data_IF_836107701737
#
_entry.id   IF_836107701737
#
_cell.length_a   1.000
_cell.length_b   1.000
_cell.length_c   1.000
_cell.angle_alpha   90.00
_cell.angle_beta   90.00
_cell.angle_gamma   90.00
#
_symmetry.space_group_name_H-M   'P 1'
#
loop_
_entity.id
_entity.type
_entity.pdbx_description
1 polymer ?
#
# COMPACT_ATOMS: atom_id res chain seq x y z
N UNK A 1 0.96 -44.25 -3.75
CA UNK A 1 2.02 -43.45 -4.56
C UNK A 1 1.71 -42.57 -3.50
N UNK A 2 2.83 -42.69 -2.40
CA UNK A 2 2.78 -41.17 -1.29
C UNK A 2 2.79 -40.57 -2.29
N UNK A 3 2.02 -39.36 -2.10
CA UNK A 3 2.53 -37.57 -2.32
C UNK A 3 2.57 -36.76 -1.52
N UNK A 4 4.52 -36.99 -1.09
CA UNK A 4 4.51 -35.49 -0.76
C UNK A 4 4.12 -34.55 -0.81
N UNK A 5 3.68 -33.79 -0.42
CA UNK A 5 3.33 -32.40 -0.66
C UNK A 5 3.45 -31.64 1.13
N UNK A 6 4.34 -31.17 1.55
CA UNK A 6 4.49 -30.16 2.44
C UNK A 6 4.95 -28.67 1.37
N UNK A 7 3.84 -28.96 0.67
CA UNK A 7 3.77 -27.62 0.17
C UNK A 7 3.20 -26.77 1.34
N UNK A 8 4.29 -25.78 1.93
CA UNK A 8 4.00 -24.72 2.91
C UNK A 8 3.72 -23.88 2.12
N UNK A 9 2.13 -23.48 1.96
CA UNK A 9 1.65 -22.76 0.99
C UNK A 9 2.02 -21.38 2.40
N UNK A 10 2.71 -20.56 1.61
CA UNK A 10 2.94 -19.25 2.07
C UNK A 10 1.65 -18.88 1.94
N UNK A 11 0.74 -19.06 2.99
CA UNK A 11 -0.22 -17.83 3.04
C UNK A 11 0.11 -16.54 3.42
N UNK A 12 -0.07 -15.27 1.85
CA UNK A 12 0.31 -14.57 1.98
C UNK A 12 -0.68 -13.61 3.11
N UNK A 13 0.64 -12.46 3.96
CA UNK A 13 -0.10 -12.44 5.00
C UNK A 13 -0.86 -11.39 5.24
N UNK A 14 -0.48 -10.83 3.88
CA UNK A 14 -1.12 -9.08 3.26
C UNK A 14 -2.54 -9.43 2.35
N UNK A 15 -2.45 -10.16 1.63
CA UNK A 15 -3.74 -10.74 0.84
C UNK A 15 -4.92 -11.35 1.90
N UNK A 16 -5.53 -10.84 1.87
CA UNK A 16 -6.82 -11.77 3.16
C UNK A 16 -7.69 -13.01 2.36
N UNK A 17 -7.91 -12.61 0.74
CA UNK A 17 -8.33 -13.94 0.18
C UNK A 17 -8.25 -12.90 -1.84
N UNK A 18 -8.49 -14.33 -2.69
CA UNK A 18 -8.63 -14.50 -4.13
C UNK A 18 -10.14 -13.70 -4.55
N UNK A 19 -11.07 -13.27 -4.00
CA UNK A 19 -12.39 -12.97 -4.05
C UNK A 19 -12.58 -12.01 -4.82
N UNK A 20 -11.56 -11.31 -4.79
CA UNK A 20 -11.22 -9.79 -6.11
C UNK A 20 -10.33 -9.67 -6.79
N UNK A 21 -10.45 -9.82 -7.61
CA UNK A 21 -9.44 -9.53 -8.92
C UNK A 21 -8.05 -8.25 -8.40
N UNK A 22 -6.84 -9.02 -8.27
CA UNK A 22 -6.10 -8.18 -7.66
C UNK A 22 -4.69 -7.66 -9.38
N UNK A 23 -4.86 -6.40 -8.99
CA UNK A 23 -3.88 -5.59 -9.64
C UNK A 23 -3.04 -4.96 -9.22
N UNK A 24 -2.00 -4.71 -9.81
CA UNK A 24 -1.01 -3.88 -9.41
C UNK A 24 -0.06 -3.31 -10.44
N UNK A 25 -0.02 -1.66 -10.29
CA UNK A 25 0.71 -0.48 -10.76
C UNK A 25 2.33 -0.15 -10.21
N UNK A 26 3.01 0.33 -11.11
CA UNK A 26 4.46 1.55 -10.66
C UNK A 26 3.46 2.64 -10.43
N UNK A 27 3.71 3.32 -9.18
CA UNK A 27 3.42 4.77 -8.79
C UNK A 27 4.63 5.52 -8.18
N UNK A 28 4.78 6.34 -8.87
CA UNK A 28 5.96 7.43 -8.41
C UNK A 28 5.07 8.40 -6.74
N UNK A 29 6.05 8.06 -5.89
CA UNK A 29 5.49 8.25 -4.38
C UNK A 29 6.32 9.08 -4.28
N UNK A 30 6.07 10.58 -3.81
CA UNK A 30 6.93 11.28 -2.86
C UNK A 30 6.76 11.42 -1.86
N UNK A 31 8.53 11.39 -1.66
CA UNK A 31 9.22 11.15 -0.01
C UNK A 31 9.22 12.48 0.85
N UNK A 32 8.64 12.37 1.87
CA UNK A 32 8.82 13.75 3.17
C UNK A 32 10.28 14.10 2.74
N UNK A 33 9.75 16.13 2.46
CA UNK A 33 11.43 16.65 2.56
C UNK A 33 11.40 16.97 4.03
N UNK A 34 11.04 16.76 5.03
CA UNK A 34 11.52 17.08 6.08
C UNK A 34 12.44 16.78 7.00
N UNK A 35 12.37 15.20 6.60
CA UNK A 35 13.29 13.82 7.22
C UNK A 35 13.94 13.58 6.19
N UNK A 36 14.88 13.95 6.01
CA UNK A 36 16.42 13.78 4.93
C UNK A 36 16.79 12.60 5.93
N UNK A 37 16.05 11.55 5.51
CA UNK A 37 16.69 10.12 6.23
C UNK A 37 16.43 8.86 5.28
N UNK A 38 17.22 7.57 4.82
CA UNK A 38 17.06 6.99 3.78
C UNK A 38 16.16 6.19 4.41
N UNK A 39 14.86 5.89 3.55
CA UNK A 39 14.01 5.08 4.42
C UNK A 39 13.69 3.35 3.46
N UNK A 40 12.27 3.23 3.78
CA UNK A 40 11.47 2.69 2.96
C UNK A 40 10.28 2.08 2.84
N UNK A 41 9.87 2.48 1.98
CA UNK A 41 8.32 2.03 1.76
C UNK A 41 8.12 0.93 2.04
N UNK A 42 7.35 0.64 3.19
CA UNK A 42 7.30 -0.99 3.61
C UNK A 42 5.56 -2.06 2.43
N UNK A 43 5.77 -3.28 2.37
CA UNK A 43 4.74 -3.41 1.90
C UNK A 43 3.38 -3.80 2.79
N UNK A 44 2.61 -3.46 2.10
CA UNK A 44 1.09 -3.26 3.02
C UNK A 44 1.06 -1.72 3.41
N UNK A 45 2.31 -1.02 3.06
CA UNK A 45 1.63 0.77 3.23
C UNK A 45 0.94 1.75 2.55
N UNK A 46 0.13 2.04 3.37
CA UNK A 46 -1.12 2.45 2.66
C UNK A 46 -0.52 4.52 1.61
N UNK A 47 -0.65 4.16 0.54
CA UNK A 47 0.04 4.97 0.06
C UNK A 47 -1.47 6.42 -0.39
N UNK A 48 -0.97 7.51 -0.05
CA UNK A 48 -2.45 8.51 -0.27
C UNK A 48 -2.25 9.34 -1.30
N UNK A 49 -3.20 9.76 -2.03
CA UNK A 49 -3.16 11.08 -2.58
C UNK A 49 -3.30 11.88 -2.51
N UNK A 50 -2.46 13.14 -2.51
CA UNK A 50 -2.29 14.63 -1.88
C UNK A 50 -3.48 14.85 -3.10
N UNK A 51 -4.81 15.27 -3.02
CA UNK A 51 -6.03 15.76 -4.39
C UNK A 51 -5.30 17.24 -4.58
N UNK A 52 -4.87 18.43 -3.69
CA UNK A 52 -3.89 19.78 -3.89
C UNK A 52 -3.44 19.53 -5.00
N UNK A 53 -2.08 18.78 -4.67
CA UNK A 53 -0.41 19.11 -5.75
C UNK A 53 -0.66 18.01 -6.39
N UNK A 54 -1.66 16.95 -6.17
CA UNK A 54 -2.00 15.85 -6.86
C UNK A 54 -1.11 15.18 -7.33
N UNK A 55 -0.07 14.55 -6.08
CA UNK A 55 0.62 13.68 -6.03
C UNK A 55 0.45 12.49 -5.35
N UNK A 56 1.19 11.42 -5.33
CA UNK A 56 0.91 10.02 -4.47
C UNK A 56 2.32 10.58 -3.28
N UNK A 57 1.68 10.29 -2.01
CA UNK A 57 2.46 10.47 -0.78
C UNK A 57 2.58 9.59 0.32
N UNK A 58 3.49 9.83 1.19
CA UNK A 58 3.55 8.18 1.89
C UNK A 58 2.52 8.79 3.75
N UNK A 59 2.37 10.25 3.54
CA UNK A 59 1.14 10.69 4.94
C UNK A 59 0.13 11.82 4.45
N UNK A 60 -1.00 10.81 5.12
CA UNK A 60 -2.21 11.99 4.87
C UNK A 60 -2.05 12.95 5.25
N UNK A 61 -2.33 14.06 4.10
CA UNK A 61 -2.68 15.57 4.11
C UNK A 61 -3.98 15.99 4.54
N UNK A 62 -4.08 17.07 4.97
CA UNK A 62 -5.58 17.43 4.74
C UNK A 62 -7.02 17.26 4.00
N UNK A 63 -6.17 17.46 2.98
CA UNK A 63 -7.10 16.40 1.63
C UNK A 63 -6.64 15.35 1.03
N UNK A 64 -5.56 14.42 1.44
CA UNK A 64 -4.96 13.87 1.55
C UNK A 64 -6.08 12.45 1.45
N UNK A 65 -6.12 11.18 0.45
CA UNK A 65 -7.07 10.41 0.25
C UNK A 65 -6.66 8.76 0.08
N UNK A 66 -6.96 8.15 0.69
CA UNK A 66 -5.85 6.22 0.46
C UNK A 66 -6.89 6.01 -1.00
N UNK A 67 -5.23 5.68 -1.46
CA UNK A 67 -5.24 5.86 -2.81
C UNK A 67 -5.10 4.12 -3.11
N UNK A 68 -3.28 3.79 -2.74
CA UNK A 68 -3.00 2.45 -3.36
C UNK A 68 -2.50 1.79 -2.17
N UNK A 69 -1.84 0.53 -2.29
CA UNK A 69 -1.41 -0.52 -1.24
C UNK A 69 -0.03 -0.61 -1.47
N UNK A 70 1.38 -0.40 -1.28
CA UNK A 70 2.28 -0.97 -1.42
C UNK A 70 2.67 -2.45 -1.59
N UNK A 71 2.80 -2.57 -2.67
CA UNK A 71 3.26 -4.59 -3.24
C UNK A 71 4.18 -5.25 -2.45
N UNK A 72 5.42 -4.10 -2.36
CA UNK A 72 6.95 -4.19 -1.94
C UNK A 72 7.42 -3.85 -1.18
N UNK A 73 8.58 -4.01 -0.17
CA UNK A 73 9.04 -3.31 -0.05
C UNK A 73 10.20 -2.59 -1.05
N UNK A 74 10.19 -1.07 -0.92
CA UNK A 74 10.58 -0.34 -1.95
C UNK A 74 11.60 0.77 -0.78
N UNK A 75 12.79 0.22 -1.26
CA UNK A 75 14.05 1.49 -0.22
C UNK A 75 14.12 2.69 -1.21
N UNK A 76 14.34 3.78 -0.44
CA UNK A 76 15.11 5.05 -1.51
C UNK A 76 16.05 5.60 0.05
N UNK A 77 16.78 6.53 -1.16
CA UNK A 77 18.11 7.05 -0.07
C UNK A 77 17.39 8.68 0.48
N UNK A 78 18.44 9.15 1.13
CA UNK A 78 18.32 10.52 1.86
C UNK A 78 18.15 11.79 0.60
N UNK A 79 18.46 11.69 -0.25
CA UNK A 79 18.36 12.74 -1.86
C UNK A 79 17.35 12.34 -2.63
N UNK A 80 16.46 11.11 -2.76
CA UNK A 80 15.72 11.10 -2.90
C UNK A 80 14.50 12.01 -3.01
N UNK A 81 13.49 12.56 -3.66
CA UNK A 81 12.62 13.13 -3.49
C UNK A 81 11.14 12.45 -4.19
N UNK A 82 11.46 11.14 -4.74
CA UNK A 82 10.60 10.71 -5.31
C UNK A 82 11.24 9.29 -5.33
N UNK A 83 10.02 7.88 -5.29
CA UNK A 83 10.14 6.44 -5.68
C UNK A 83 9.40 5.76 -6.39
N UNK A 84 9.60 5.02 -7.30
CA UNK A 84 8.84 4.13 -7.86
C UNK A 84 8.12 3.12 -6.68
N UNK A 85 6.90 2.87 -6.79
CA UNK A 85 7.03 2.33 -5.38
C UNK A 85 5.49 1.06 -6.26
N UNK A 86 5.68 -0.33 -6.93
CA UNK A 86 4.95 -1.19 -7.23
C UNK A 86 3.78 -1.67 -5.73
N UNK A 87 2.67 -1.16 -6.46
CA UNK A 87 1.94 -0.97 -5.45
C UNK A 87 0.02 -1.58 -6.23
N UNK A 88 -0.58 -2.11 -5.29
CA UNK A 88 -1.65 -2.95 -5.43
C UNK A 88 -2.90 -2.12 -5.81
N UNK A 89 -3.78 -1.97 -6.84
CA UNK A 89 -4.85 -0.95 -7.56
C UNK A 89 -5.95 -1.54 -6.67
N UNK A 90 -5.70 -3.23 -7.07
CA UNK A 90 -7.07 -3.69 -6.37
C UNK A 90 -6.94 -5.23 -6.19
N UNK A 91 -7.65 -5.76 -5.15
CA UNK A 91 -7.87 -6.63 -4.32
C UNK A 91 -8.66 -6.52 -2.48
N UNK A 92 -8.09 -7.83 -1.79
CA UNK A 92 -9.05 -7.95 -0.34
C UNK A 92 -7.81 -8.18 0.13
N UNK A 93 -7.69 -7.45 1.28
CA UNK A 93 -6.23 -6.86 2.07
C UNK A 93 -6.58 -7.57 3.50
N UNK A 94 -5.78 -7.65 3.95
CA UNK A 94 -5.48 -8.10 6.04
C UNK A 94 -5.41 -6.61 6.28
N UNK A 95 -6.44 -5.65 6.95
CA UNK A 95 -6.46 -4.67 7.98
C UNK A 95 -5.31 -4.55 8.42
N UNK A 96 -5.17 -5.39 9.37
CA UNK A 96 -4.40 -5.94 10.33
C UNK A 96 -2.89 -6.07 10.05
N UNK A 97 -2.35 -5.79 8.87
CA UNK A 97 -1.44 -5.81 7.81
C UNK A 97 -0.87 -4.91 7.31
N UNK A 98 -2.25 -3.98 6.98
CA UNK A 98 -1.62 -2.51 6.64
C UNK A 98 -1.20 -1.63 7.11
N UNK A 99 -0.37 -0.85 6.94
CA UNK A 99 0.73 0.49 7.47
C UNK A 99 -0.24 1.86 6.93
N UNK A 100 -1.02 2.20 7.93
CA UNK A 100 -1.64 3.42 8.10
C UNK A 100 -0.69 4.51 8.37
N UNK A 101 -0.69 6.20 7.63
CA UNK A 101 -0.41 7.26 8.81
C UNK A 101 -1.48 7.29 9.51
N UNK A 102 -1.52 7.09 10.96
CA UNK A 102 -2.22 6.99 11.66
C UNK A 102 -3.47 5.99 11.59
N UNK A 103 -4.91 6.40 12.43
CA UNK A 103 -6.21 5.39 11.55
C UNK A 103 -6.66 5.97 11.25
N UNK A 104 -6.98 4.58 10.38
CA UNK A 104 -7.83 4.84 8.98
C UNK A 104 -9.67 4.93 9.60
N UNK A 105 -9.93 6.11 9.14
CA UNK A 105 -11.13 6.62 9.23
C UNK A 105 -12.57 5.92 8.33
N UNK A 106 -13.81 5.99 8.59
CA UNK A 106 -14.62 5.17 7.72
C UNK A 106 -14.36 5.68 6.25
N UNK A 107 -14.24 7.19 6.25
CA UNK A 107 -14.22 7.74 4.72
C UNK A 107 -12.86 7.19 4.14
N UNK A 108 -11.89 6.52 4.69
CA UNK A 108 -10.46 6.09 4.17
C UNK A 108 -11.04 4.87 3.92
N UNK A 109 -11.52 3.90 4.38
CA UNK A 109 -12.12 3.13 4.43
C UNK A 109 -12.88 2.77 3.31
N UNK A 110 -13.79 3.89 2.85
CA UNK A 110 -15.05 4.14 1.60
C UNK A 110 -14.68 4.16 0.23
N UNK A 111 -13.10 4.95 0.76
CA UNK A 111 -12.57 5.60 -0.81
C UNK A 111 -11.90 4.58 -1.09
N UNK A 112 -11.35 3.66 -0.18
CA UNK A 112 -10.09 2.61 -0.37
C UNK A 112 -11.23 1.64 -1.62
N UNK A 113 -12.69 1.46 -0.77
CA UNK A 113 -13.75 0.49 -1.93
C UNK A 113 -13.71 0.66 -2.82
N UNK A 114 -14.42 1.99 -3.04
CA UNK A 114 -14.46 2.73 -3.93
C UNK A 114 -13.19 2.61 -5.22
N UNK A 115 -12.13 2.70 -5.26
CA UNK A 115 -10.69 2.20 -5.97
C UNK A 115 -11.14 0.23 -5.72
N UNK A 116 -11.93 -0.59 -5.51
CA UNK A 116 -12.12 -1.99 -5.46
C UNK A 116 -10.99 -2.55 -4.64
N UNK A 117 -10.01 -1.49 -3.81
CA UNK A 117 -9.68 -2.49 -2.63
C UNK A 117 -10.15 -2.23 -1.63
N UNK A 118 -10.71 -3.27 -0.64
CA UNK A 118 -11.22 -4.18 0.41
C UNK A 118 -10.47 -4.73 1.14
N UNK A 119 -10.74 -3.61 2.76
CA UNK A 119 -10.20 -4.20 3.74
C UNK A 119 -10.87 -5.12 4.99
N UNK A 120 -10.07 -6.54 5.37
CA UNK A 120 -10.70 -6.88 5.71
C UNK A 120 -10.21 -7.91 7.12
#
# INVERSE_FOLDING_TARGET
MSLNSSIKHYSDKLIYDSSHEIDAGVFTVTLPTESKAAGTVKRGQIIYFDTTKKEYVLKKGDDGVAAVIAAEDTSYAEDDTEVAVQSYISGTFRESECISDGKLEADDIDTLRIRNIYLK
#
